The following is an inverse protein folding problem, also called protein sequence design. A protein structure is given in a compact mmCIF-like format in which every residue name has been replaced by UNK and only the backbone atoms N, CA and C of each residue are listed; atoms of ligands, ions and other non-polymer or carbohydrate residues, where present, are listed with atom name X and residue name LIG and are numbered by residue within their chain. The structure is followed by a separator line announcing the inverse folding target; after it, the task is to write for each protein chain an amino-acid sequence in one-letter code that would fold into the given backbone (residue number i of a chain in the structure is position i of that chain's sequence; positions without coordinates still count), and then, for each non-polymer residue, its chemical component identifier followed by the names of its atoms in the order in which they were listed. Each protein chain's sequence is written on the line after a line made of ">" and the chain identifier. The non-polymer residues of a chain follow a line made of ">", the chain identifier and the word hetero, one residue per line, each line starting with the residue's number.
data_IF_959151219342
#
_entry.id   IF_959151219342
#
_cell.length_a   1.000
_cell.length_b   1.000
_cell.length_c   1.000
_cell.angle_alpha   90.00
_cell.angle_beta   90.00
_cell.angle_gamma   90.00
#
_symmetry.space_group_name_H-M   'P 1'
#
loop_
_entity.id
_entity.type
_entity.pdbx_description
1 polymer ?
#
# COMPACT_ATOMS: atom_id res chain seq x y z
N UNK A 1 27.69 -39.96 -18.30
CA UNK A 1 28.26 -38.74 -19.11
C UNK A 1 28.17 -37.87 -17.89
N UNK A 2 29.65 -37.14 -17.87
CA UNK A 2 30.00 -36.44 -16.86
C UNK A 2 28.57 -34.71 -17.11
N UNK A 3 28.47 -34.82 -18.09
CA UNK A 3 27.73 -33.68 -18.63
C UNK A 3 26.44 -33.70 -18.60
N UNK A 4 25.53 -34.67 -18.99
CA UNK A 4 24.37 -34.81 -18.25
C UNK A 4 24.40 -35.03 -16.88
N UNK A 5 25.00 -35.47 -15.84
CA UNK A 5 25.06 -35.24 -14.41
C UNK A 5 25.21 -33.59 -14.12
N UNK A 6 26.30 -32.81 -14.66
CA UNK A 6 26.15 -31.16 -14.62
C UNK A 6 24.33 -30.76 -14.93
N UNK A 7 24.31 -31.43 -16.27
CA UNK A 7 23.02 -30.43 -16.36
C UNK A 7 21.58 -30.86 -15.84
N UNK A 8 22.00 -32.24 -14.84
CA UNK A 8 20.81 -32.25 -14.15
C UNK A 8 20.95 -31.63 -12.62
N UNK A 9 22.24 -31.73 -12.52
CA UNK A 9 22.44 -30.41 -11.17
C UNK A 9 22.19 -28.98 -11.37
N UNK A 10 22.34 -28.53 -12.56
CA UNK A 10 22.13 -27.32 -13.41
C UNK A 10 20.70 -26.88 -12.86
N UNK A 11 19.68 -28.10 -13.05
CA UNK A 11 18.13 -28.07 -13.28
C UNK A 11 17.51 -28.40 -11.72
N UNK A 12 18.32 -28.98 -10.33
CA UNK A 12 18.35 -29.62 -9.18
C UNK A 12 17.89 -28.19 -8.46
N UNK A 13 18.65 -27.12 -8.83
CA UNK A 13 18.61 -25.79 -8.31
C UNK A 13 16.87 -25.41 -8.18
N UNK A 14 16.66 -25.78 -9.61
CA UNK A 14 15.03 -24.98 -10.07
C UNK A 14 13.68 -26.17 -10.03
N UNK A 15 14.03 -27.10 -9.60
CA UNK A 15 13.12 -28.40 -9.13
C UNK A 15 13.35 -28.76 -7.92
N UNK A 16 11.88 -29.26 -7.36
CA UNK A 16 12.04 -29.68 -5.55
C UNK A 16 12.80 -31.07 -5.71
N UNK A 17 12.86 -31.40 -4.33
CA UNK A 17 13.84 -32.73 -3.99
C UNK A 17 12.86 -33.34 -4.25
N UNK A 18 11.51 -33.84 -3.99
CA UNK A 18 10.33 -34.41 -4.60
C UNK A 18 10.08 -34.51 -6.08
N UNK A 19 10.44 -33.72 -7.21
CA UNK A 19 10.15 -33.53 -8.46
C UNK A 19 8.84 -33.08 -8.46
N UNK A 20 8.43 -32.32 -7.57
CA UNK A 20 6.79 -32.02 -7.94
C UNK A 20 6.74 -30.48 -7.86
N UNK A 21 7.26 -29.81 -8.44
CA UNK A 21 7.47 -28.31 -7.56
C UNK A 21 9.09 -27.57 -8.93
N UNK A 22 8.61 -26.51 -10.14
CA UNK A 22 9.73 -26.40 -10.65
C UNK A 22 9.31 -24.66 -10.74
N UNK A 23 10.66 -23.93 -10.32
CA UNK A 23 10.53 -22.38 -10.07
C UNK A 23 11.42 -22.03 -11.17
N UNK A 24 10.99 -20.95 -11.89
CA UNK A 24 11.56 -20.09 -12.78
C UNK A 24 12.29 -18.48 -12.35
N UNK A 25 12.93 -18.44 -12.32
CA UNK A 25 13.90 -16.67 -11.95
C UNK A 25 13.23 -15.97 -13.17
N UNK A 26 12.88 -14.67 -12.66
CA UNK A 26 13.01 -13.75 -13.76
C UNK A 26 12.95 -12.68 -12.98
N UNK A 27 13.76 -11.59 -13.92
CA UNK A 27 14.25 -10.02 -13.75
C UNK A 27 12.83 -9.05 -14.37
N UNK A 28 12.37 -8.21 -13.17
CA UNK A 28 11.94 -7.21 -13.97
C UNK A 28 12.00 -6.34 -15.05
N UNK A 29 11.84 -6.74 -16.25
CA UNK A 29 12.06 -5.77 -16.92
C UNK A 29 11.39 -3.80 -16.67
N UNK A 30 10.43 -3.72 -15.87
CA UNK A 30 9.38 -2.76 -15.02
C UNK A 30 10.71 -1.67 -14.11
N UNK A 31 11.93 -1.93 -13.80
CA UNK A 31 12.66 -1.59 -12.66
C UNK A 31 12.42 -2.74 -11.77
N UNK A 32 13.46 -1.45 -10.51
CA UNK A 32 13.90 -2.44 -9.06
C UNK A 32 12.62 -2.58 -8.75
N UNK A 33 12.89 -3.83 -8.05
CA UNK A 33 11.64 -4.58 -7.45
C UNK A 33 10.97 -3.98 -6.13
N UNK A 34 11.20 -2.74 -6.04
CA UNK A 34 10.34 -1.86 -4.79
C UNK A 34 10.08 -0.41 -5.73
N UNK A 35 9.74 -0.65 -6.72
CA UNK A 35 9.27 0.66 -7.88
C UNK A 35 7.84 0.69 -7.96
N UNK A 36 6.75 1.47 -8.17
CA UNK A 36 5.32 1.37 -8.40
C UNK A 36 5.34 0.64 -9.62
N UNK A 37 6.17 0.91 -10.56
CA UNK A 37 6.20 0.41 -12.13
C UNK A 37 6.58 -1.87 -11.86
N UNK A 38 7.30 -1.57 -11.11
CA UNK A 38 7.59 -3.35 -10.80
C UNK A 38 6.35 -4.18 -9.81
N UNK A 39 5.99 -3.30 -9.08
CA UNK A 39 4.71 -4.00 -8.29
C UNK A 39 3.87 -4.20 -9.02
N UNK A 40 3.27 -2.71 -9.88
CA UNK A 40 2.11 -2.75 -10.99
C UNK A 40 2.25 -3.93 -11.94
N UNK A 41 3.16 -4.67 -12.69
CA UNK A 41 3.47 -6.04 -13.17
C UNK A 41 2.94 -7.33 -12.76
N UNK A 42 3.33 -7.27 -11.24
CA UNK A 42 2.70 -8.50 -10.80
C UNK A 42 1.39 -9.29 -11.35
N UNK A 43 0.58 -8.08 -11.18
CA UNK A 43 -0.83 -9.04 -11.38
C UNK A 43 -0.60 -9.84 -13.45
N UNK A 44 -0.01 -9.48 -14.06
CA UNK A 44 0.62 -9.38 -15.44
C UNK A 44 1.27 -10.40 -15.37
N UNK A 45 2.33 -10.56 -14.59
CA UNK A 45 2.59 -11.40 -14.05
C UNK A 45 2.25 -13.04 -13.80
N UNK A 46 1.43 -12.86 -12.95
CA UNK A 46 0.59 -13.52 -12.64
C UNK A 46 -0.35 -14.59 -12.99
N UNK A 47 -0.90 -14.05 -14.34
CA UNK A 47 -1.66 -13.89 -15.31
C UNK A 47 -1.04 -15.12 -16.44
N UNK A 48 0.22 -14.95 -16.53
CA UNK A 48 0.92 -15.42 -17.55
C UNK A 48 1.37 -16.51 -16.95
N UNK A 49 1.90 -16.53 -15.49
CA UNK A 49 2.27 -18.03 -14.74
C UNK A 49 0.98 -19.10 -14.81
N UNK A 50 -0.34 -18.34 -14.37
CA UNK A 50 -1.48 -19.64 -14.22
C UNK A 50 -1.96 -19.95 -15.82
N UNK A 51 -1.43 -19.21 -17.14
CA UNK A 51 -1.55 -19.68 -17.97
C UNK A 51 -1.07 -20.42 -18.34
N UNK A 52 0.60 -20.54 -18.03
CA UNK A 52 1.53 -21.55 -18.09
C UNK A 52 1.03 -22.72 -17.40
N UNK A 53 0.80 -22.71 -16.32
CA UNK A 53 0.53 -23.56 -14.96
C UNK A 53 -0.57 -24.82 -15.58
N UNK A 54 -1.31 -23.57 -16.43
CA UNK A 54 -2.95 -24.33 -16.85
C UNK A 54 -2.47 -25.45 -18.00
N UNK A 55 -1.67 -24.69 -19.37
CA UNK A 55 -0.98 -25.34 -20.11
C UNK A 55 0.14 -26.32 -19.79
N UNK A 56 0.48 -26.52 -18.67
CA UNK A 56 1.00 -27.82 -18.39
C UNK A 56 0.83 -28.88 -17.44
N UNK A 57 -1.26 -28.76 -17.41
CA UNK A 57 -1.53 -29.59 -16.08
C UNK A 57 -0.74 -29.33 -14.73
N UNK A 58 -0.04 -28.23 -14.32
CA UNK A 58 0.23 -28.04 -13.07
C UNK A 58 -0.70 -28.02 -11.97
N UNK A 59 -1.28 -28.28 -11.27
CA UNK A 59 -2.17 -28.09 -9.55
C UNK A 59 -2.13 -26.97 -8.50
N UNK A 60 -0.91 -26.26 -8.58
CA UNK A 60 -0.80 -25.29 -8.56
C UNK A 60 0.18 -24.40 -8.85
N UNK A 61 0.32 -23.18 -8.61
CA UNK A 61 0.85 -21.92 -9.49
C UNK A 61 1.00 -20.67 -8.12
N UNK A 62 2.17 -19.89 -8.53
CA UNK A 62 2.25 -18.82 -7.69
C UNK A 62 3.41 -18.56 -8.43
N UNK A 63 3.45 -16.95 -8.35
CA UNK A 63 4.67 -15.73 -7.83
C UNK A 63 5.09 -15.53 -7.16
N UNK A 64 6.08 -15.52 -6.51
CA UNK A 64 7.34 -14.63 -5.53
C UNK A 64 8.27 -14.28 -5.92
N UNK A 65 8.87 -13.25 -4.40
CA UNK A 65 9.72 -11.80 -4.63
C UNK A 65 9.01 -10.93 -4.19
N UNK A 66 9.99 -9.84 -4.08
CA UNK A 66 9.77 -8.62 -2.94
C UNK A 66 8.74 -7.63 -3.94
N UNK A 67 8.88 -7.46 -5.37
CA UNK A 67 7.54 -6.83 -5.77
C UNK A 67 6.35 -7.33 -5.95
N UNK A 68 6.22 -8.80 -5.90
CA UNK A 68 4.62 -9.65 -5.50
C UNK A 68 4.59 -9.43 -3.98
N UNK A 69 5.38 -9.53 -3.25
CA UNK A 69 5.05 -9.05 -1.81
C UNK A 69 4.80 -7.45 -1.29
N UNK A 70 5.48 -7.02 -2.01
CA UNK A 70 4.78 -5.30 -1.96
C UNK A 70 3.61 -5.21 -2.69
N UNK A 71 3.48 -5.49 -3.36
CA UNK A 71 2.19 -5.57 -4.25
C UNK A 71 0.87 -6.03 -3.19
N UNK A 72 1.12 -7.25 -3.00
CA UNK A 72 0.07 -7.66 -2.00
C UNK A 72 -0.13 -7.22 -0.85
N UNK A 73 0.90 -6.41 -0.19
CA UNK A 73 0.69 -5.80 0.85
C UNK A 73 0.10 -4.41 0.56
N UNK A 74 0.34 -3.64 -0.39
CA UNK A 74 -0.03 -2.12 -1.38
C UNK A 74 -1.50 -2.76 -1.28
N UNK A 75 -1.68 -3.47 -2.08
CA UNK A 75 -3.37 -3.89 -2.63
C UNK A 75 -4.16 -4.41 -1.13
N UNK A 76 -3.50 -4.95 -0.44
CA UNK A 76 -4.40 -5.52 0.90
C UNK A 76 -4.67 -4.15 1.69
N UNK A 77 -3.55 -3.03 2.02
CA UNK A 77 -3.70 -2.27 2.74
C UNK A 77 -4.54 -0.86 1.92
N UNK A 78 -4.10 -0.65 0.80
CA UNK A 78 -5.21 0.06 -0.16
C UNK A 78 -6.58 -0.55 0.04
N UNK A 79 -6.59 -1.58 0.06
CA UNK A 79 -8.57 -1.85 -0.07
C UNK A 79 -9.16 -1.80 1.76
N UNK A 80 -8.10 -1.81 2.61
CA UNK A 80 -8.75 -2.02 4.06
C UNK A 80 -8.79 -0.40 4.58
N UNK A 81 -8.07 0.49 3.83
CA UNK A 81 -7.41 2.62 3.96
C UNK A 81 -9.22 2.79 3.51
N UNK A 82 -9.94 2.25 2.47
CA UNK A 82 -11.17 2.33 1.58
C UNK A 82 -12.11 1.97 2.89
N UNK A 83 -12.39 0.91 3.52
CA UNK A 83 -12.99 0.19 4.92
C UNK A 83 -12.68 1.71 5.75
N UNK A 84 -11.34 1.54 6.37
CA UNK A 84 -11.07 1.52 7.44
C UNK A 84 -11.31 3.65 7.94
N UNK A 85 -10.78 4.34 6.63
CA UNK A 85 -11.39 5.44 6.78
C UNK A 85 -12.72 5.99 6.89
N UNK A 86 -13.39 5.66 5.99
CA UNK A 86 -15.16 6.21 6.65
C UNK A 86 -15.47 5.92 7.82
N UNK A 87 -15.02 5.00 8.54
CA UNK A 87 -15.59 4.29 9.54
C UNK A 87 -15.39 4.82 10.69
N UNK A 88 -13.39 5.24 11.07
CA UNK A 88 -12.71 6.59 11.75
C UNK A 88 -13.30 7.73 11.42
N UNK A 89 -13.71 8.04 10.90
CA UNK A 89 -14.45 9.24 10.32
C UNK A 89 -15.54 9.28 10.83
N UNK A 90 -16.59 8.47 10.82
CA UNK A 90 -17.88 8.20 11.58
C UNK A 90 -17.64 8.08 13.04
N UNK A 91 -16.58 7.09 13.65
CA UNK A 91 -16.58 7.13 15.14
C UNK A 91 -16.14 8.14 15.63
N UNK A 92 -15.57 9.43 14.87
CA UNK A 92 -14.68 10.71 15.54
C UNK A 92 -16.27 11.81 15.28
N UNK A 93 -16.08 11.56 14.38
CA UNK A 93 -17.80 12.91 14.05
C UNK A 93 -18.94 12.17 15.32
N UNK A 94 -19.04 11.41 15.66
CA UNK A 94 -20.08 10.76 16.65
C UNK A 94 -19.30 11.27 18.05
N UNK A 95 -18.19 11.08 18.32
CA UNK A 95 -17.61 11.61 19.63
C UNK A 95 -17.58 12.58 19.73
N UNK A 96 -17.05 13.81 18.69
CA UNK A 96 -16.78 14.86 18.87
C UNK A 96 -18.73 15.60 19.27
N UNK A 97 -19.45 14.69 17.77
CA UNK A 97 -20.52 15.72 18.32
C UNK A 97 -21.01 15.37 19.86
N UNK A 98 -20.79 14.26 20.59
CA UNK A 98 -21.48 14.00 21.85
C UNK A 98 -20.69 15.25 23.08
N UNK A 99 -19.10 15.53 22.88
CA UNK A 99 -18.42 16.51 23.46
C UNK A 99 -18.86 16.96 23.40
N UNK A 100 -19.08 17.79 21.67
CA UNK A 100 -19.67 19.21 21.84
C UNK A 100 -20.76 19.76 21.90
N UNK A 101 -21.97 18.68 21.92
CA UNK A 101 -23.40 18.53 21.97
C UNK A 101 -23.66 19.51 20.47
N UNK A 102 -22.90 19.39 19.27
CA UNK A 102 -23.07 20.07 18.04
C UNK A 102 -22.96 18.90 16.82
N UNK A 103 -23.52 19.05 16.13
CA UNK A 103 -23.15 18.39 14.83
C UNK A 103 -22.17 19.55 13.64
N UNK A 104 -22.48 20.78 13.31
CA UNK A 104 -21.67 21.76 12.58
C UNK A 104 -20.53 21.63 12.64
N UNK A 105 -20.05 21.62 14.22
CA UNK A 105 -18.38 21.48 14.37
C UNK A 105 -17.83 20.51 13.88
N UNK A 106 -18.17 19.36 14.31
CA UNK A 106 -17.62 17.89 13.52
C UNK A 106 -17.40 18.18 12.12
N UNK A 107 -18.54 18.15 11.45
CA UNK A 107 -18.25 18.44 10.08
C UNK A 107 -17.94 19.49 9.29
N UNK A 108 -17.20 20.71 10.24
CA UNK A 108 -16.19 21.43 10.23
C UNK A 108 -14.64 20.83 10.17
N UNK A 109 -14.40 20.47 11.21
CA UNK A 109 -13.21 19.84 11.54
C UNK A 109 -12.56 18.50 10.24
N UNK A 110 -13.80 18.09 10.08
CA UNK A 110 -13.47 16.13 9.20
C UNK A 110 -13.44 16.92 7.84
N UNK A 111 -13.65 17.93 7.32
CA UNK A 111 -13.32 18.64 6.02
C UNK A 111 -12.03 19.32 6.33
N UNK A 112 -11.39 20.23 7.24
CA UNK A 112 -10.79 20.95 7.55
C UNK A 112 -9.26 19.89 7.57
N UNK A 113 -9.34 18.90 8.46
CA UNK A 113 -8.71 17.99 8.47
C UNK A 113 -8.60 16.87 6.73
N UNK A 114 -9.18 16.84 6.28
CA UNK A 114 -9.40 15.67 4.58
C UNK A 114 -8.72 17.12 3.87
N UNK A 115 -8.97 18.15 3.85
CA UNK A 115 -8.65 19.43 3.19
C UNK A 115 -6.97 19.66 3.15
N UNK A 116 -6.28 19.38 4.46
CA UNK A 116 -4.87 19.08 5.05
C UNK A 116 -4.57 17.93 4.70
N UNK A 117 -4.85 16.81 4.74
CA UNK A 117 -4.39 15.30 4.06
C UNK A 117 -4.07 15.82 2.51
N UNK A 118 -5.17 16.22 1.73
CA UNK A 118 -5.07 15.94 0.40
C UNK A 118 -4.03 16.90 0.04
N UNK A 119 -3.66 18.12 0.35
CA UNK A 119 -2.88 18.92 0.10
C UNK A 119 -1.47 18.13 0.78
N UNK A 120 -1.44 17.65 2.09
CA UNK A 120 0.46 16.75 2.45
C UNK A 120 0.20 16.08 1.48
N UNK A 121 -0.75 15.04 0.84
CA UNK A 121 -0.44 14.03 0.13
C UNK A 121 -0.01 14.60 -1.93
N UNK A 122 -0.12 15.36 -1.63
CA UNK A 122 -0.71 16.24 -3.17
C UNK A 122 1.31 16.59 -2.93
N UNK A 123 1.25 17.51 -2.01
CA UNK A 123 2.88 18.07 -1.74
C UNK A 123 3.61 17.15 -1.22
N UNK A 124 3.87 15.95 -0.66
CA UNK A 124 4.59 15.06 -0.81
C UNK A 124 4.64 14.07 -2.04
N UNK A 125 3.89 14.25 -3.22
CA UNK A 125 3.76 13.96 -3.90
C UNK A 125 4.75 14.09 -5.15
N UNK A 126 4.27 15.42 -5.19
CA UNK A 126 5.43 16.52 -6.03
C UNK A 126 6.72 16.80 -5.69
N UNK A 127 7.08 16.89 -4.29
CA UNK A 127 8.41 17.00 -3.68
C UNK A 127 9.35 15.34 -3.70
N UNK A 128 8.83 14.36 -3.86
CA UNK A 128 9.52 13.13 -3.74
C UNK A 128 9.09 12.31 -5.19
N UNK A 129 7.95 12.65 -6.05
CA UNK A 129 7.98 11.93 -7.07
C UNK A 129 8.62 12.79 -7.96
N UNK A 130 7.67 13.99 -8.68
CA UNK A 130 8.01 14.86 -9.33
C UNK A 130 9.60 15.80 -9.44
N UNK A 131 10.05 16.30 -8.50
CA UNK A 131 11.04 16.80 -8.13
C UNK A 131 12.15 16.01 -7.76
N UNK A 132 11.72 15.21 -6.64
CA UNK A 132 12.66 14.18 -6.10
C UNK A 132 13.25 12.59 -6.79
N UNK A 133 12.41 12.65 -8.28
CA UNK A 133 12.61 11.42 -9.02
C UNK A 133 12.14 10.04 -8.28
N UNK A 134 11.46 9.69 -6.82
CA UNK A 134 11.14 8.82 -6.37
C UNK A 134 10.27 7.92 -7.47
N UNK A 135 10.70 6.78 -7.51
CA UNK A 135 9.74 5.67 -8.20
C UNK A 135 8.22 5.13 -7.11
N UNK A 136 7.97 6.20 -6.39
CA UNK A 136 6.99 6.42 -6.00
C UNK A 136 6.82 6.72 -4.19
N UNK A 137 5.56 6.62 -3.60
CA UNK A 137 5.54 6.56 -2.26
C UNK A 137 5.55 5.44 -1.52
N UNK A 138 5.98 5.33 -0.15
CA UNK A 138 6.45 3.79 0.36
C UNK A 138 4.68 4.00 1.22
N UNK A 139 4.06 2.26 0.58
CA UNK A 139 2.52 2.45 0.88
C UNK A 139 2.17 2.80 2.49
N UNK A 140 3.13 2.74 3.84
CA UNK A 140 2.89 3.26 4.60
C UNK A 140 2.83 4.66 4.81
N UNK A 141 2.78 5.42 4.00
CA UNK A 141 3.35 6.73 4.18
C UNK A 141 1.99 7.48 4.62
N UNK A 142 0.90 7.00 3.64
CA UNK A 142 -0.40 7.46 3.94
C UNK A 142 -1.45 7.60 4.76
N UNK A 143 -1.01 6.44 5.42
CA UNK A 143 -1.34 5.83 6.77
C UNK A 143 -0.75 6.93 7.84
N UNK A 144 0.73 6.70 8.08
CA UNK A 144 1.02 7.71 8.47
C UNK A 144 0.72 8.88 8.94
N UNK A 145 0.23 9.70 7.49
CA UNK A 145 0.18 11.24 7.25
C UNK A 145 -1.56 10.92 7.46
N UNK A 146 -2.02 10.35 7.62
CA UNK A 146 -3.72 10.57 8.05
C UNK A 146 -3.52 10.40 9.62
N UNK A 147 -3.37 9.47 10.26
CA UNK A 147 -3.38 9.49 11.72
C UNK A 147 -2.86 10.74 12.01
N UNK A 148 -1.10 11.15 12.25
CA UNK A 148 -0.64 12.54 12.54
C UNK A 148 -1.32 13.54 12.17
N UNK A 149 -2.47 13.77 11.04
CA UNK A 149 -2.78 15.31 10.73
C UNK A 149 -4.01 14.68 11.13
N UNK A 150 -4.79 13.70 11.54
CA UNK A 150 -6.20 13.60 12.28
C UNK A 150 -5.73 14.04 13.82
N UNK A 151 -4.58 13.19 14.54
CA UNK A 151 -4.27 13.70 15.77
C UNK A 151 -3.54 14.91 15.80
N UNK A 152 -3.02 15.57 15.07
CA UNK A 152 -2.60 16.81 15.04
C UNK A 152 -4.16 17.95 14.98
N UNK A 153 -4.34 17.70 14.09
CA UNK A 153 -5.83 18.59 13.48
C UNK A 153 -6.64 18.47 14.54
N UNK A 154 -7.43 17.67 14.85
CA UNK A 154 -8.19 17.55 16.30
C UNK A 154 -7.58 18.27 17.50
N UNK A 155 -6.50 18.19 17.99
CA UNK A 155 -5.97 18.82 18.71
C UNK A 155 -5.73 20.25 18.78
N UNK A 156 -5.21 20.83 17.24
CA UNK A 156 -5.02 22.44 17.53
C UNK A 156 -7.18 23.02 17.23
N UNK A 157 -7.70 22.22 16.80
CA UNK A 157 -8.74 22.98 16.36
C UNK A 157 -9.28 23.13 17.78
N UNK A 158 -9.50 22.06 19.01
CA UNK A 158 -10.10 22.40 20.50
C UNK A 158 -8.96 23.70 21.04
N UNK A 159 -7.77 23.43 20.67
CA UNK A 159 -6.88 24.32 21.64
C UNK A 159 -7.12 26.33 20.91
N UNK A 160 -7.77 26.16 19.64
CA UNK A 160 -7.94 27.40 18.91
C UNK A 160 -9.65 27.66 19.46
N UNK A 161 -10.37 26.88 19.35
CA UNK A 161 -11.61 27.21 19.69
C UNK A 161 -11.34 27.32 21.48
N UNK A 162 -11.04 26.61 22.11
CA UNK A 162 -11.05 26.81 23.34
C UNK A 162 -10.59 28.77 23.40
N UNK A 163 -9.23 28.71 23.38
CA UNK A 163 -8.77 30.02 23.38
C UNK A 163 -9.62 31.15 22.74
N UNK A 164 -10.46 31.17 21.73
CA UNK A 164 -11.16 32.00 21.33
C UNK A 164 -12.65 32.21 22.17
N UNK A 165 -12.62 31.31 22.73
CA UNK A 165 -13.95 31.51 24.07
C UNK A 165 -13.22 32.09 25.23
N UNK A 166 -12.36 32.32 25.55
CA UNK A 166 -11.71 33.04 26.69
C UNK A 166 -11.23 34.27 26.70
N UNK A 167 -10.99 34.78 25.07
CA UNK A 167 -10.63 36.20 24.84
C UNK A 167 -12.22 36.74 24.23
N UNK A 168 -13.76 36.22 24.43
CA UNK A 168 -14.79 36.82 23.63
C UNK A 168 -15.59 36.78 25.05
#
# INVERSE_FOLDING_TARGET
>A
PVAEYNAYRSTALFVSPDGRTVQFEATLVAGGQQTTAALDATPRIRTVVSLAAARSGARADGVAGEAAALYDVSSSSNHDLIHIIPIAILAIAVLLALVLRSVVAPLYLIVSVALSYLAALGVSTILFIDIGGSSGLTFILPFLMFIFLLALGEDYNILVMTRIREEA
#
